data_IF_181704438500
#
_entry.id   IF_181704438500
#
_cell.length_a   1.000
_cell.length_b   1.000
_cell.length_c   1.000
_cell.angle_alpha   90.00
_cell.angle_beta   90.00
_cell.angle_gamma   90.00
#
_symmetry.space_group_name_H-M   'P 1'
#
loop_
_entity.id
_entity.type
_entity.pdbx_description
1 polymer ?
#
# COMPACT_ATOMS: atom_id res chain seq x y z
N UNK A 1 -10.42 15.84 20.48
CA UNK A 1 -10.58 14.64 21.00
C UNK A 1 -9.95 13.39 20.65
N UNK A 2 -9.55 12.80 21.48
CA UNK A 2 -8.42 12.25 21.81
C UNK A 2 -9.41 10.78 20.42
N UNK A 3 -8.60 10.05 18.98
CA UNK A 3 -9.64 9.12 18.55
C UNK A 3 -8.63 7.87 19.13
N UNK A 4 -9.43 6.98 19.69
CA UNK A 4 -8.97 5.18 19.79
C UNK A 4 -10.17 4.06 19.08
N UNK A 5 -8.50 3.41 18.79
CA UNK A 5 -9.57 2.66 18.46
C UNK A 5 -9.92 1.08 19.16
N UNK A 6 -10.74 0.89 19.11
CA UNK A 6 -11.43 -0.77 19.59
C UNK A 6 -11.04 -1.91 18.69
N UNK A 7 -10.32 -2.93 19.25
CA UNK A 7 -10.24 -4.10 18.61
C UNK A 7 -11.43 -4.92 17.69
N UNK A 8 -11.26 -5.06 16.53
CA UNK A 8 -12.58 -5.90 15.93
C UNK A 8 -13.23 -6.98 16.48
N UNK A 9 -14.00 -6.99 17.09
CA UNK A 9 -14.82 -7.76 17.91
C UNK A 9 -14.75 -9.48 17.54
N UNK A 10 -14.58 -9.46 15.53
CA UNK A 10 -14.17 -10.72 15.23
C UNK A 10 -12.87 -10.68 14.80
N UNK A 11 -11.87 -10.49 15.11
CA UNK A 11 -10.52 -10.02 14.54
C UNK A 11 -9.59 -10.88 15.87
N UNK A 12 -9.76 -12.13 15.30
CA UNK A 12 -8.68 -12.91 16.54
C UNK A 12 -7.00 -12.52 16.04
N UNK A 13 -6.16 -11.70 17.21
CA UNK A 13 -4.68 -11.31 16.54
C UNK A 13 -4.20 -12.50 16.38
N UNK A 14 -2.70 -12.77 15.52
CA UNK A 14 -2.12 -14.20 15.82
C UNK A 14 -0.98 -14.26 16.72
N UNK A 15 -0.62 -15.25 17.05
CA UNK A 15 0.31 -15.28 17.94
C UNK A 15 1.30 -14.99 17.56
N UNK A 16 2.12 -14.11 18.27
CA UNK A 16 3.67 -14.12 17.57
C UNK A 16 3.89 -12.09 17.46
N UNK A 17 4.87 -12.06 17.05
CA UNK A 17 4.97 -10.79 16.50
C UNK A 17 4.16 -10.17 15.33
N UNK A 18 4.17 -9.15 14.71
CA UNK A 18 3.58 -8.56 13.29
C UNK A 18 4.76 -7.73 13.03
N UNK A 19 5.10 -8.63 11.38
CA UNK A 19 6.01 -7.55 10.96
C UNK A 19 5.35 -7.57 9.93
N UNK A 20 5.31 -6.11 9.14
CA UNK A 20 5.05 -4.96 7.97
C UNK A 20 5.91 -4.44 7.73
N UNK A 21 6.31 -5.21 5.88
CA UNK A 21 7.27 -4.33 5.06
C UNK A 21 6.85 -3.64 3.71
N UNK A 22 7.22 -2.52 3.96
CA UNK A 22 7.36 -1.49 3.06
C UNK A 22 8.24 -1.53 2.33
N UNK A 23 7.80 -2.01 1.10
CA UNK A 23 9.13 -1.56 -0.39
C UNK A 23 9.02 -0.58 -0.96
N UNK A 24 9.42 0.33 -0.53
CA UNK A 24 8.95 2.08 -1.35
C UNK A 24 9.46 2.00 -3.04
N UNK A 25 8.62 2.21 -3.43
CA UNK A 25 9.11 2.53 -5.27
C UNK A 25 8.69 1.39 -5.58
N UNK A 26 8.00 -0.16 -4.99
CA UNK A 26 8.21 -1.38 -5.71
C UNK A 26 6.58 -1.89 -6.20
N UNK A 27 6.40 -1.81 -7.24
CA UNK A 27 4.79 -1.75 -7.99
C UNK A 27 4.94 -3.24 -8.32
N UNK A 28 3.28 -3.13 -9.28
CA UNK A 28 2.85 -3.92 -10.31
C UNK A 28 2.74 -3.55 -11.68
N UNK A 29 3.84 -3.34 -12.21
CA UNK A 29 4.02 -3.14 -13.88
C UNK A 29 3.73 -4.50 -14.58
N UNK A 30 3.36 -4.33 -15.84
CA UNK A 30 3.80 -5.31 -17.25
C UNK A 30 5.23 -5.66 -16.82
N UNK A 31 5.67 -6.55 -17.72
CA UNK A 31 6.70 -7.21 -17.87
C UNK A 31 7.32 -6.62 -19.27
N UNK A 32 8.88 -5.98 -19.01
CA UNK A 32 9.30 -5.24 -19.88
C UNK A 32 10.70 -4.96 -19.56
N UNK A 33 11.58 -4.83 -20.18
CA UNK A 33 12.90 -4.58 -20.17
C UNK A 33 13.26 -3.56 -19.74
N UNK A 34 12.65 -2.81 -19.08
CA UNK A 34 13.12 -1.59 -18.60
C UNK A 34 12.33 -1.43 -16.99
N UNK A 35 11.85 -2.87 -16.46
CA UNK A 35 10.42 -2.63 -15.43
C UNK A 35 11.99 -3.56 -14.56
N UNK A 36 12.43 -3.09 -13.75
CA UNK A 36 13.88 -3.16 -12.72
C UNK A 36 13.01 -4.69 -12.04
N UNK A 37 12.00 -4.44 -11.56
CA UNK A 37 10.98 -5.29 -10.36
C UNK A 37 10.61 -6.94 -11.36
N UNK A 38 10.67 -7.11 -12.98
CA UNK A 38 10.74 -8.42 -13.59
C UNK A 38 11.89 -8.61 -14.01
N UNK A 39 12.90 -8.16 -14.09
CA UNK A 39 13.91 -8.45 -14.48
C UNK A 39 15.08 -8.72 -13.08
N UNK A 40 14.90 -8.66 -12.06
CA UNK A 40 15.41 -8.81 -10.95
C UNK A 40 15.17 -10.55 -10.92
N UNK A 41 16.25 -11.19 -9.90
CA UNK A 41 15.87 -12.04 -9.04
C UNK A 41 15.42 -11.90 -7.47
N UNK A 42 14.38 -12.59 -7.49
CA UNK A 42 13.58 -12.15 -6.24
C UNK A 42 12.90 -13.76 -5.70
N UNK A 43 13.84 -14.57 -5.78
CA UNK A 43 12.79 -15.81 -5.34
C UNK A 43 12.22 -15.60 -3.92
N UNK A 44 12.64 -14.93 -3.36
CA UNK A 44 11.71 -15.19 -1.72
C UNK A 44 10.25 -14.36 -2.07
N UNK A 45 10.46 -13.30 -2.76
CA UNK A 45 9.09 -12.38 -3.02
C UNK A 45 8.16 -12.62 -4.71
N UNK A 46 8.93 -14.04 -5.05
CA UNK A 46 8.02 -14.66 -6.02
C UNK A 46 7.35 -15.94 -5.59
N UNK A 47 7.64 -16.53 -4.63
CA UNK A 47 7.27 -17.72 -4.10
C UNK A 47 6.14 -16.87 -2.82
N UNK A 48 6.34 -15.81 -2.31
CA UNK A 48 4.77 -15.07 -1.55
C UNK A 48 3.62 -14.74 -2.52
N UNK A 49 4.66 -14.12 -3.57
CA UNK A 49 3.48 -13.46 -4.93
C UNK A 49 2.40 -14.90 -5.27
N UNK A 50 3.25 -15.88 -5.68
CA UNK A 50 2.40 -17.34 -5.84
C UNK A 50 1.40 -18.03 -4.93
N UNK A 51 1.46 -17.46 -3.61
CA UNK A 51 0.44 -17.69 -2.61
C UNK A 51 -0.74 -17.48 -2.75
N UNK A 52 -1.84 -18.37 -2.57
CA UNK A 52 -3.36 -17.72 -2.59
C UNK A 52 -3.50 -16.51 -1.68
N UNK A 53 -2.47 -16.36 -0.49
CA UNK A 53 -2.97 -14.81 0.08
C UNK A 53 -2.43 -13.82 -0.38
N UNK A 54 -2.24 -13.63 -1.64
CA UNK A 54 -1.74 -12.45 -2.30
C UNK A 54 -2.70 -11.31 -2.81
N UNK A 55 -2.95 -10.33 -3.14
CA UNK A 55 -3.81 -9.27 -3.50
C UNK A 55 -2.61 -8.35 -4.19
N UNK A 56 -3.27 -7.73 -5.03
CA UNK A 56 -2.90 -5.77 -5.77
C UNK A 56 -3.85 -4.69 -5.00
N UNK A 57 -3.39 -3.91 -4.40
CA UNK A 57 -3.87 -2.65 -4.20
C UNK A 57 -4.25 -1.68 -5.07
N UNK A 58 -4.56 -0.40 -5.26
CA UNK A 58 -4.26 0.50 -5.67
C UNK A 58 -3.62 1.86 -4.61
N UNK A 59 -2.29 2.34 -4.98
CA UNK A 59 -1.71 3.10 -4.01
C UNK A 59 -1.32 4.12 -4.78
N UNK A 60 -2.43 5.00 -5.74
CA UNK A 60 -2.43 6.32 -6.57
C UNK A 60 -3.86 6.75 -6.78
N UNK A 61 -3.90 7.74 -6.93
CA UNK A 61 -5.06 8.78 -7.31
C UNK A 61 -5.85 8.97 -6.08
N UNK A 62 -7.08 8.30 -6.57
CA UNK A 62 -8.22 9.11 -5.87
C UNK A 62 -7.92 7.74 -4.29
N UNK A 63 -7.70 6.76 -4.53
CA UNK A 63 -7.77 5.54 -3.59
C UNK A 63 -6.62 6.06 -2.74
N UNK A 64 -5.64 6.48 -2.47
CA UNK A 64 -4.92 7.49 -1.46
C UNK A 64 -5.02 8.80 -1.16
N UNK A 65 -6.05 9.22 -1.97
CA UNK A 65 -6.76 11.05 -1.61
C UNK A 65 -5.95 11.79 -2.16
N UNK A 66 -5.36 11.29 -3.65
CA UNK A 66 -5.15 12.73 -4.31
C UNK A 66 -6.50 13.01 -5.34
N UNK A 67 -6.36 14.17 -5.91
CA UNK A 67 -7.10 14.80 -6.94
C UNK A 67 -8.09 13.79 -7.72
N UNK A 68 -6.96 13.12 -8.91
CA UNK A 68 -7.54 12.72 -9.79
C UNK A 68 -6.89 11.21 -10.05
N UNK A 69 -7.35 10.56 -10.55
CA UNK A 69 -6.81 9.36 -10.96
C UNK A 69 -5.24 8.57 -11.83
N UNK A 70 -5.55 9.94 -12.16
CA UNK A 70 -3.86 10.04 -13.18
C UNK A 70 -3.02 10.94 -12.27
N UNK A 71 -3.58 11.08 -11.04
CA UNK A 71 -2.04 11.61 -9.79
C UNK A 71 -1.12 10.39 -9.56
N UNK A 72 -0.02 10.41 -9.54
CA UNK A 72 0.84 9.39 -9.47
C UNK A 72 1.09 9.48 -7.75
N UNK A 73 1.26 8.12 -6.82
CA UNK A 73 1.33 8.03 -5.54
C UNK A 73 2.53 8.39 -5.19
N UNK A 74 2.64 8.86 -3.89
CA UNK A 74 4.11 9.05 -3.15
C UNK A 74 4.30 8.38 -2.12
N UNK A 75 5.30 8.19 -1.55
CA UNK A 75 5.76 7.55 -0.26
C UNK A 75 4.80 8.54 0.85
N UNK A 76 4.10 9.86 1.15
CA UNK A 76 4.03 10.66 1.86
C UNK A 76 2.11 10.49 2.05
N UNK A 77 1.58 10.35 0.83
CA UNK A 77 0.34 9.78 1.11
C UNK A 77 0.07 8.20 1.02
N UNK A 78 0.62 7.30 0.32
CA UNK A 78 1.04 6.11 0.55
C UNK A 78 0.88 5.44 2.17
N UNK A 79 2.12 6.04 2.92
CA UNK A 79 2.19 6.01 4.42
C UNK A 79 1.33 6.48 5.04
N UNK A 80 0.16 7.46 4.66
CA UNK A 80 -0.72 8.59 5.93
C UNK A 80 -1.89 7.13 5.37
N UNK A 81 -2.26 6.87 4.11
CA UNK A 81 -3.19 6.13 4.02
C UNK A 81 -3.30 4.58 5.06
N UNK A 82 -2.09 3.98 4.39
CA UNK A 82 -1.33 2.38 5.55
C UNK A 82 -1.79 2.73 6.97
N UNK A 83 -0.96 4.16 7.56
CA UNK A 83 -1.29 4.28 8.78
C UNK A 83 -2.46 4.87 9.36
N UNK A 84 -3.06 5.33 8.61
CA UNK A 84 -4.47 6.03 9.26
C UNK A 84 -5.81 4.95 9.18
N UNK A 85 -5.36 3.74 7.97
CA UNK A 85 -6.52 2.74 7.78
C UNK A 85 -7.35 3.48 7.23
N UNK A 86 -7.49 5.12 6.41
CA UNK A 86 -8.45 5.14 5.43
C UNK A 86 -7.65 6.22 4.66
N UNK A 87 -8.83 6.83 3.98
CA UNK A 87 -8.73 8.12 2.67
C UNK A 87 -9.11 9.26 3.74
N UNK A 88 -7.52 10.45 3.33
CA UNK A 88 -8.15 11.57 3.15
C UNK A 88 -7.53 12.42 2.31
N UNK A 89 -8.17 13.74 2.22
CA UNK A 89 -7.90 14.41 1.34
C UNK A 89 -6.92 14.85 1.37
N UNK A 90 -5.79 14.90 0.74
CA UNK A 90 -4.30 14.84 1.20
C UNK A 90 -3.61 16.71 0.34
N UNK A 91 -2.78 17.12 0.94
CA UNK A 91 -2.38 18.87 0.90
C UNK A 91 -2.89 19.21 -0.94
N UNK A 92 -2.77 18.61 -1.46
CA UNK A 92 -2.35 18.61 -2.95
C UNK A 92 -4.56 19.43 -3.11
N UNK A 93 -5.36 18.51 -2.66
CA UNK A 93 -6.64 18.39 -2.85
C UNK A 93 -6.89 19.75 -1.85
N UNK A 94 -6.17 20.19 -0.87
CA UNK A 94 -7.07 20.89 0.17
C UNK A 94 -6.42 22.40 -0.11
N UNK A 95 -5.31 22.69 -0.69
CA UNK A 95 -4.52 24.01 -1.82
C UNK A 95 -5.15 24.52 -2.69
N UNK A 96 -6.20 23.48 -3.48
CA UNK A 96 -6.58 24.02 -4.64
C UNK A 96 -8.57 24.13 -4.59
#
# INVERSE_FOLDING_TARGET
MALSLEPHNKFQKPNGPLLVVVADGFGCAPDDPSNAISEAETPALDALFADRLTTVLAASGTAVGLPSDDDMGNSEVGHNALGAGRIFSQGALLVN
#
